data_IF_962447525057
#
_entry.id   IF_962447525057
#
_cell.length_a   1.000
_cell.length_b   1.000
_cell.length_c   1.000
_cell.angle_alpha   90.00
_cell.angle_beta   90.00
_cell.angle_gamma   90.00
#
_symmetry.space_group_name_H-M   'P 1'
#
loop_
_entity.id
_entity.type
_entity.pdbx_description
1 polymer ?
#
# COMPACT_ATOMS: atom_id res chain seq x y z
N UNK A 1 20.06 -9.65 -5.97
CA UNK A 1 21.14 -9.61 -7.33
C UNK A 1 20.21 -8.28 -8.14
N UNK A 2 20.69 -7.43 -8.56
CA UNK A 2 19.98 -6.11 -8.78
C UNK A 2 19.42 -5.76 -10.09
N UNK A 3 18.29 -5.78 -10.65
CA UNK A 3 17.61 -5.89 -11.66
C UNK A 3 17.49 -4.07 -12.42
N UNK A 4 17.88 -4.34 -13.59
CA UNK A 4 17.52 -2.77 -14.47
C UNK A 4 16.33 -2.60 -14.88
N UNK A 5 16.01 -1.62 -14.77
CA UNK A 5 14.37 -1.14 -15.30
C UNK A 5 14.52 0.18 -15.78
N UNK A 6 13.63 0.28 -16.96
CA UNK A 6 13.41 1.72 -17.89
C UNK A 6 12.42 2.25 -16.84
N UNK A 7 12.44 3.75 -16.63
CA UNK A 7 11.32 4.43 -15.99
C UNK A 7 10.52 4.78 -16.98
N UNK A 8 9.27 4.22 -16.96
CA UNK A 8 8.18 4.67 -18.31
C UNK A 8 7.60 6.08 -17.79
N UNK A 9 7.20 6.13 -16.73
CA UNK A 9 6.96 7.39 -16.23
C UNK A 9 7.09 7.79 -14.99
N UNK A 10 6.60 9.10 -14.40
CA UNK A 10 6.95 9.35 -13.40
C UNK A 10 5.89 10.91 -13.44
N UNK A 11 4.63 10.06 -12.81
CA UNK A 11 3.26 11.45 -13.05
C UNK A 11 3.16 11.94 -11.23
N UNK A 12 2.65 12.99 -11.14
CA UNK A 12 2.25 13.62 -10.03
C UNK A 12 0.80 13.08 -9.93
N UNK A 13 0.39 12.44 -8.83
CA UNK A 13 -0.67 11.93 -8.43
C UNK A 13 -1.35 13.12 -7.28
N UNK A 14 -1.84 13.36 -6.24
CA UNK A 14 -2.26 14.49 -5.37
C UNK A 14 -1.08 14.36 -3.56
N UNK A 15 -0.74 15.37 -3.82
CA UNK A 15 -0.27 15.70 -2.26
C UNK A 15 1.41 15.47 -2.01
N UNK A 16 1.80 15.97 -3.25
CA UNK A 16 3.30 15.68 -3.29
C UNK A 16 3.58 13.99 -3.55
N UNK A 17 2.64 13.38 -3.79
CA UNK A 17 2.56 11.74 -4.60
C UNK A 17 2.78 11.47 -5.78
N UNK A 18 3.62 10.77 -6.07
CA UNK A 18 4.27 10.41 -7.33
C UNK A 18 3.72 9.34 -8.03
N UNK A 19 3.09 8.65 -8.99
CA UNK A 19 2.88 7.40 -9.28
C UNK A 19 4.20 7.11 -10.80
N UNK A 20 4.51 6.14 -10.15
CA UNK A 20 5.92 5.67 -10.76
C UNK A 20 5.72 4.65 -12.03
N UNK A 21 5.89 4.29 -12.60
CA UNK A 21 6.24 2.77 -13.53
C UNK A 21 7.59 2.90 -13.96
N UNK A 22 8.00 1.53 -13.77
CA UNK A 22 9.06 0.76 -13.84
C UNK A 22 8.78 -0.60 -14.84
N UNK A 23 9.61 -0.80 -15.89
CA UNK A 23 9.42 -1.56 -16.87
C UNK A 23 10.87 -2.35 -16.88
N UNK A 24 10.90 -3.54 -15.57
CA UNK A 24 12.17 -4.62 -15.50
C UNK A 24 12.85 -5.12 -16.91
N UNK A 25 13.82 -5.56 -17.12
CA UNK A 25 14.61 -6.14 -18.41
C UNK A 25 13.73 -7.51 -18.50
N UNK A 26 13.66 -7.88 -17.51
CA UNK A 26 13.16 -9.32 -17.04
C UNK A 26 11.92 -9.73 -16.19
N UNK A 27 11.19 -10.49 -16.56
CA UNK A 27 9.50 -10.62 -15.76
C UNK A 27 9.96 -10.35 -14.81
N UNK A 28 9.44 -10.02 -13.22
CA UNK A 28 9.79 -10.32 -12.00
C UNK A 28 8.60 -11.04 -11.27
N UNK A 29 8.95 -12.17 -10.88
CA UNK A 29 7.83 -12.86 -10.21
C UNK A 29 7.64 -12.48 -8.81
N UNK A 30 6.52 -11.87 -8.23
CA UNK A 30 5.98 -11.48 -6.60
C UNK A 30 4.90 -11.78 -6.41
N UNK A 31 4.59 -11.95 -4.96
CA UNK A 31 3.02 -12.15 -4.56
C UNK A 31 2.83 -10.50 -4.33
N UNK A 32 1.37 -10.36 -3.84
CA UNK A 32 1.23 -8.85 -4.16
C UNK A 32 1.16 -8.90 -2.42
N UNK A 33 1.44 -7.56 -2.42
CA UNK A 33 2.32 -7.02 -0.85
C UNK A 33 3.40 -7.13 -0.99
N UNK A 34 4.30 -7.48 -1.74
CA UNK A 34 5.74 -7.38 -1.43
C UNK A 34 6.10 -6.03 -2.25
N UNK A 35 7.47 -5.78 -1.44
CA UNK A 35 8.28 -4.36 -2.10
C UNK A 35 8.86 -4.52 -2.72
N UNK A 36 9.88 -3.34 -3.44
CA UNK A 36 11.34 -3.86 -4.02
C UNK A 36 12.16 -3.13 -3.08
N UNK A 37 12.93 -3.02 -3.90
CA UNK A 37 14.30 -2.12 -3.17
C UNK A 37 14.85 -0.90 -4.36
N UNK A 38 14.61 0.20 -3.99
CA UNK A 38 15.50 1.14 -4.69
C UNK A 38 16.74 1.37 -4.51
N UNK A 39 17.92 1.32 -5.68
CA UNK A 39 19.15 1.17 -5.40
C UNK A 39 19.75 2.72 -5.67
N UNK A 40 19.76 3.26 -4.72
CA UNK A 40 20.71 4.69 -4.74
C UNK A 40 21.46 4.45 -4.80
N UNK A 41 22.67 3.57 -4.00
CA UNK A 41 24.14 3.50 -4.18
C UNK A 41 24.28 1.99 -3.83
N UNK A 42 25.85 1.93 -3.44
CA UNK A 42 26.08 0.38 -2.95
C UNK A 42 25.37 -0.29 -1.80
N UNK A 43 25.27 0.86 -0.79
CA UNK A 43 25.07 0.78 0.71
C UNK A 43 23.62 1.18 0.69
N UNK A 44 22.92 2.26 -0.30
CA UNK A 44 21.94 2.93 -0.12
C UNK A 44 20.65 2.18 -0.65
N UNK A 45 20.07 1.05 -0.57
CA UNK A 45 18.74 0.78 -0.98
C UNK A 45 17.29 1.28 0.10
N UNK A 46 16.62 1.68 -0.90
CA UNK A 46 15.35 2.34 0.00
C UNK A 46 13.73 1.08 -0.39
N UNK A 47 13.14 0.97 0.39
CA UNK A 47 12.11 -0.20 0.49
C UNK A 47 10.80 0.86 -0.24
N UNK A 48 10.30 0.18 -1.20
CA UNK A 48 8.75 0.79 -1.39
C UNK A 48 8.22 -0.78 -2.01
N UNK A 49 6.74 -0.50 -1.39
CA UNK A 49 5.35 -1.09 -1.95
C UNK A 49 5.66 -1.59 -3.37
N UNK A 50 5.57 -2.81 -4.06
CA UNK A 50 4.79 -2.73 -5.65
C UNK A 50 3.05 -2.39 -5.45
N UNK A 51 2.96 -1.49 -6.21
CA UNK A 51 1.41 -0.78 -5.81
C UNK A 51 0.45 -1.57 -7.05
N UNK A 52 1.15 -2.05 -8.01
CA UNK A 52 0.72 -3.12 -9.38
C UNK A 52 0.54 -4.66 -8.47
N UNK A 53 -0.57 -5.33 -8.77
CA UNK A 53 -0.77 -6.67 -8.79
C UNK A 53 0.06 -7.41 -9.30
N UNK A 54 0.46 -8.70 -9.38
CA UNK A 54 1.07 -9.83 -9.97
C UNK A 54 0.32 -10.15 -11.18
N UNK A 55 -0.57 -9.68 -11.14
CA UNK A 55 -1.52 -10.10 -12.36
C UNK A 55 -1.63 -9.10 -13.50
N UNK A 56 -0.93 -8.14 -13.64
CA UNK A 56 -0.39 -6.96 -14.56
C UNK A 56 0.99 -7.62 -15.31
N UNK A 57 0.83 -7.44 -16.21
CA UNK A 57 1.92 -7.63 -17.35
C UNK A 57 2.83 -6.73 -17.01
N UNK A 58 4.18 -7.47 -16.64
CA UNK A 58 5.43 -6.91 -16.40
C UNK A 58 5.88 -5.58 -15.87
N UNK A 59 5.11 -4.50 -15.71
CA UNK A 59 5.07 -2.99 -15.01
C UNK A 59 4.95 -3.16 -13.58
N UNK A 60 5.64 -2.85 -13.14
CA UNK A 60 6.03 -2.52 -11.70
C UNK A 60 5.38 -0.61 -11.19
N UNK A 61 4.57 -0.63 -10.26
CA UNK A 61 3.85 1.17 -10.06
C UNK A 61 4.19 0.92 -9.39
N UNK A 62 5.14 2.09 -8.44
CA UNK A 62 4.97 2.81 -7.33
C UNK A 62 4.30 3.75 -7.19
N UNK A 63 3.93 3.95 -6.00
CA UNK A 63 3.39 5.05 -5.11
C UNK A 63 4.05 5.75 -4.11
N UNK A 64 4.63 7.02 -4.42
CA UNK A 64 6.11 7.82 -3.22
C UNK A 64 5.69 9.18 -2.91
N UNK A 65 5.35 9.23 -2.03
CA UNK A 65 5.61 10.27 -0.97
C UNK A 65 6.25 10.84 -0.78
N UNK A 66 6.69 12.38 -1.78
CA UNK A 66 8.04 13.18 -1.81
C UNK A 66 7.32 14.39 -1.08
N UNK A 67 6.98 14.69 0.34
CA UNK A 67 6.81 15.79 1.13
C UNK A 67 8.09 16.25 1.26
N UNK A 68 8.04 17.85 1.31
CA UNK A 68 8.98 18.27 1.92
C UNK A 68 9.53 18.00 2.67
N UNK A 69 9.14 17.59 3.45
CA UNK A 69 9.90 17.15 5.00
C UNK A 69 10.77 15.67 4.69
N UNK A 70 10.37 14.95 3.64
CA UNK A 70 10.97 14.05 3.24
C UNK A 70 11.93 13.82 2.28
N UNK A 71 13.60 13.92 2.43
CA UNK A 71 14.37 14.66 1.02
C UNK A 71 14.69 12.91 0.94
N UNK A 72 14.41 12.00 1.79
CA UNK A 72 15.11 10.68 1.21
C UNK A 72 14.09 10.44 0.59
N UNK A 73 12.73 10.43 0.24
CA UNK A 73 11.50 9.83 -0.96
C UNK A 73 12.09 11.17 -2.17
N UNK A 74 11.95 12.34 -1.78
CA UNK A 74 12.47 13.33 -3.15
C UNK A 74 14.06 12.84 -3.51
N UNK A 75 14.96 12.61 -3.13
CA UNK A 75 15.70 12.38 -3.70
C UNK A 75 15.58 10.61 -5.00
N UNK A 76 15.10 9.97 -4.39
CA UNK A 76 14.50 8.77 -5.61
C UNK A 76 13.37 8.90 -6.43
N UNK A 77 12.60 9.96 -6.38
CA UNK A 77 11.62 10.21 -7.64
C UNK A 77 12.65 11.15 -8.01
N UNK A 78 13.28 12.58 -7.55
CA UNK A 78 14.35 13.20 -8.47
C UNK A 78 15.32 12.26 -9.53
N UNK A 79 16.05 11.38 -8.95
CA UNK A 79 16.52 10.01 -9.43
C UNK A 79 16.02 9.45 -10.34
N UNK A 80 14.73 8.91 -10.55
CA UNK A 80 13.96 8.28 -11.29
C UNK A 80 13.73 9.32 -12.79
N UNK A 81 13.12 10.29 -12.16
CA UNK A 81 12.92 11.72 -13.28
C UNK A 81 14.08 11.55 -14.44
N UNK A 82 15.22 11.78 -13.65
CA UNK A 82 16.30 12.03 -14.49
C UNK A 82 16.92 10.66 -15.35
N UNK A 83 16.31 9.57 -14.85
CA UNK A 83 16.54 8.20 -15.75
C UNK A 83 15.95 7.99 -16.50
N UNK A 84 14.91 8.50 -16.43
CA UNK A 84 13.35 8.79 -17.27
C UNK A 84 14.09 10.08 -18.49
N UNK A 85 14.42 10.89 -17.81
CA UNK A 85 15.06 11.90 -19.36
C UNK A 85 16.18 11.80 -20.22
N UNK A 86 17.04 10.98 -19.75
CA UNK A 86 18.32 10.44 -19.85
C UNK A 86 18.61 9.48 -20.64
N UNK A 87 17.17 8.74 -20.52
CA UNK A 87 17.18 7.18 -21.41
C UNK A 87 17.77 6.29 -20.58
N UNK A 88 18.37 6.34 -19.31
CA UNK A 88 19.41 5.77 -18.22
C UNK A 88 18.41 4.45 -17.42
N UNK A 89 18.54 3.65 -17.27
CA UNK A 89 18.21 2.42 -16.58
C UNK A 89 18.31 3.07 -14.98
N UNK A 90 17.61 2.54 -14.42
CA UNK A 90 17.13 2.35 -12.61
C UNK A 90 17.37 1.14 -12.17
N UNK A 91 18.01 1.10 -11.25
CA UNK A 91 18.20 -0.46 -10.44
C UNK A 91 17.47 -0.73 -9.16
N UNK A 92 16.79 -1.61 -9.30
CA UNK A 92 15.97 -2.36 -8.25
C UNK A 92 16.63 -3.87 -7.66
N UNK A 93 16.54 -3.99 -6.49
CA UNK A 93 16.03 -5.20 -6.03
C UNK A 93 14.50 -5.85 -5.47
N UNK A 94 14.05 -7.43 -6.09
CA UNK A 94 13.11 -7.52 -5.84
C UNK A 94 12.66 -9.03 -6.09
N UNK A 95 11.82 -9.67 -5.28
CA UNK A 95 10.89 -9.19 -4.39
C UNK A 95 10.97 -9.18 -3.23
N UNK A 96 11.04 -9.15 -2.16
CA UNK A 96 11.16 -8.86 -1.08
C UNK A 96 9.49 -8.60 -0.03
N UNK A 97 10.05 -9.01 1.37
CA UNK A 97 9.02 -8.50 2.46
C UNK A 97 8.32 -10.17 2.46
N UNK A 98 7.67 -10.39 3.88
CA UNK A 98 6.99 -11.54 3.97
C UNK A 98 5.59 -11.49 4.37
N UNK A 99 4.93 -10.35 4.00
CA UNK A 99 3.79 -9.90 4.52
C UNK A 99 2.41 -9.90 2.78
N UNK A 100 3.08 -10.55 2.41
CA UNK A 100 1.89 -11.22 1.09
C UNK A 100 0.86 -11.42 1.45
N UNK A 101 -0.58 -11.29 0.26
CA UNK A 101 -1.78 -12.12 0.55
C UNK A 101 -1.94 -13.54 0.58
N UNK A 102 -2.12 -14.17 1.68
CA UNK A 102 -2.64 -15.55 1.63
C UNK A 102 -3.81 -15.72 1.17
N UNK A 103 -3.28 -16.09 -0.29
CA UNK A 103 -3.99 -16.79 -1.25
C UNK A 103 -4.87 -18.15 -1.41
N UNK A 104 -4.00 -18.96 0.29
CA UNK A 104 -4.77 -19.72 0.27
C UNK A 104 -6.57 -20.04 1.17
N UNK A 105 -6.37 -18.80 2.01
CA UNK A 105 -6.99 -18.43 3.29
C UNK A 105 -8.48 -17.89 2.39
N UNK A 106 -9.55 -18.65 3.36
CA UNK A 106 -10.79 -18.51 3.16
C UNK A 106 -11.45 -17.46 4.17
N UNK A 107 -10.64 -16.61 4.87
CA UNK A 107 -11.38 -15.69 5.61
C UNK A 107 -11.62 -14.11 5.16
N UNK A 108 -12.69 -12.94 5.73
CA UNK A 108 -12.82 -12.17 4.87
C UNK A 108 -11.10 -11.00 5.20
N UNK A 109 -10.92 -10.59 4.29
CA UNK A 109 -9.80 -9.73 4.49
C UNK A 109 -9.90 -8.21 5.00
N UNK A 110 -9.56 -7.54 5.77
CA UNK A 110 -9.26 -6.48 6.46
C UNK A 110 -7.92 -5.82 5.92
N UNK A 111 -8.05 -4.60 5.43
CA UNK A 111 -7.11 -4.27 4.71
C UNK A 111 -7.08 -2.54 5.13
N UNK A 112 -5.90 -2.36 5.64
CA UNK A 112 -5.16 -1.14 6.58
C UNK A 112 -4.37 -0.40 5.84
N UNK A 113 -4.68 1.25 5.44
CA UNK A 113 -3.50 1.92 4.49
C UNK A 113 -3.74 3.50 5.49
N UNK A 114 -2.41 3.62 6.33
CA UNK A 114 -2.08 5.05 6.41
C UNK A 114 -0.86 5.63 4.99
N UNK A 115 -1.98 6.88 4.75
CA UNK A 115 -1.14 7.87 3.48
C UNK A 115 -0.74 6.71 2.28
N UNK A 116 0.48 6.94 1.57
CA UNK A 116 1.23 5.68 1.02
C UNK A 116 1.52 4.56 1.37
N UNK A 117 0.79 4.17 2.49
CA UNK A 117 1.04 2.78 2.90
C UNK A 117 -0.39 1.90 1.97
N UNK A 118 -0.99 3.14 1.31
CA UNK A 118 -2.14 2.35 0.22
C UNK A 118 -1.77 1.61 -0.95
N UNK A 119 -0.32 1.81 -1.58
CA UNK A 119 0.33 1.27 -2.50
C UNK A 119 0.30 0.02 -1.88
N UNK A 120 0.85 -0.48 -0.73
CA UNK A 120 0.62 -2.00 -0.11
C UNK A 120 -0.63 -2.63 -0.48
N UNK A 121 -1.65 -2.27 -0.08
CA UNK A 121 -2.91 -2.35 0.04
C UNK A 121 -3.51 -2.42 -1.17
N UNK A 122 -3.40 -1.38 -2.50
CA UNK A 122 -3.38 -1.64 -3.87
C UNK A 122 -2.79 -2.64 -4.61
N UNK A 123 -1.93 -3.26 -4.53
CA UNK A 123 -1.62 -4.53 -5.03
C UNK A 123 -2.61 -5.68 -4.42
N UNK A 124 -2.58 -5.76 -3.03
CA UNK A 124 -3.88 -6.94 -2.73
C UNK A 124 -4.69 -6.90 -3.05
N UNK A 125 -5.46 -5.64 -3.10
CA UNK A 125 -6.76 -5.33 -3.50
C UNK A 125 -7.12 -5.70 -5.05
N UNK A 126 -6.08 -5.38 -6.26
CA UNK A 126 -6.29 -5.62 -7.36
C UNK A 126 -5.92 -6.83 -7.55
N UNK A 127 -5.04 -7.30 -6.86
CA UNK A 127 -4.99 -9.17 -6.96
C UNK A 127 -6.19 -10.59 -6.73
N UNK A 128 -6.82 -9.65 -5.61
CA UNK A 128 -7.82 -10.44 -5.00
C UNK A 128 -9.13 -10.15 -6.03
N UNK A 129 -9.40 -8.97 -6.75
CA UNK A 129 -10.44 -8.70 -7.61
C UNK A 129 -10.28 -9.89 -8.61
N UNK A 130 -9.22 -9.23 -8.97
CA UNK A 130 -8.33 -10.17 -10.37
C UNK A 130 -8.91 -11.70 -10.62
N UNK A 131 -8.81 -12.48 -9.19
CA UNK A 131 -9.04 -14.18 -9.08
C UNK A 131 -10.02 -13.77 -8.56
N UNK A 132 -11.35 -12.85 -8.18
CA UNK A 132 -12.50 -13.05 -8.28
C UNK A 132 -12.84 -13.52 -6.61
N UNK A 133 -11.56 -12.84 -5.78
CA UNK A 133 -11.79 -13.24 -4.46
C UNK A 133 -13.36 -13.14 -4.03
N UNK A 134 -14.32 -14.21 -3.03
CA UNK A 134 -15.94 -13.88 -2.68
C UNK A 134 -15.85 -13.34 -1.47
N UNK A 135 -15.20 -14.05 -0.72
CA UNK A 135 -14.94 -13.28 0.44
C UNK A 135 -15.11 -12.08 0.92
N UNK A 136 -15.59 -11.51 2.21
CA UNK A 136 -15.72 -9.81 1.85
C UNK A 136 -14.24 -9.25 2.29
N UNK A 137 -14.04 -8.26 1.39
CA UNK A 137 -13.20 -7.28 1.59
C UNK A 137 -13.02 -6.12 2.30
N UNK A 138 -12.94 -5.69 3.06
CA UNK A 138 -12.21 -3.97 4.43
C UNK A 138 -11.13 -3.74 3.35
N UNK A 139 -11.80 -2.32 3.56
CA UNK A 139 -10.52 -1.43 2.71
C UNK A 139 -10.54 -0.43 3.26
N UNK A 140 -9.98 0.32 4.39
CA UNK A 140 -9.65 1.23 5.47
C UNK A 140 -8.51 2.08 5.07
N UNK A 141 -8.88 3.49 4.49
CA UNK A 141 -7.64 4.24 4.35
C UNK A 141 -7.49 5.45 4.95
N UNK A 142 -6.77 5.68 6.09
CA UNK A 142 -6.42 6.96 6.67
C UNK A 142 -5.57 7.79 5.99
N UNK A 143 -5.82 9.10 6.31
CA UNK A 143 -5.17 10.19 5.65
C UNK A 143 -5.05 11.56 6.88
N UNK A 144 -4.27 12.52 6.55
CA UNK A 144 -4.22 13.92 7.50
C UNK A 144 -5.78 14.44 6.82
N UNK A 145 -5.86 14.36 5.56
CA UNK A 145 -6.80 15.41 4.68
C UNK A 145 -7.27 14.38 3.47
N UNK A 146 -8.24 14.78 2.79
CA UNK A 146 -8.34 14.23 1.60
C UNK A 146 -7.78 13.98 0.60
N UNK A 147 -6.69 14.95 0.14
CA UNK A 147 -5.85 15.15 -0.97
C UNK A 147 -4.79 13.80 -0.54
N UNK A 148 -4.18 13.27 0.66
CA UNK A 148 -3.97 11.99 0.89
C UNK A 148 -4.05 10.96 0.15
N UNK A 149 -5.73 11.07 0.46
CA UNK A 149 -7.05 9.59 -0.09
C UNK A 149 -6.74 9.93 -1.82
N UNK A 150 -5.70 10.04 -2.27
CA UNK A 150 -5.24 10.47 -4.01
C UNK A 150 -5.70 9.39 -4.78
N UNK A 151 -6.69 8.11 -4.54
CA UNK A 151 -6.93 7.10 -5.39
C UNK A 151 -8.74 7.04 -4.56
N UNK A 152 -9.17 8.21 -4.19
CA UNK A 152 -10.51 8.02 -3.03
C UNK A 152 -11.48 7.76 -3.89
N UNK A 153 -11.82 8.58 -5.06
CA UNK A 153 -12.88 8.13 -6.23
C UNK A 153 -12.97 6.53 -6.73
N UNK A 154 -11.78 6.23 -6.92
CA UNK A 154 -11.35 4.86 -7.82
C UNK A 154 -12.23 3.91 -6.93
N UNK A 155 -11.77 4.19 -5.34
CA UNK A 155 -11.93 3.10 -4.59
C UNK A 155 -13.37 2.94 -4.44
N UNK A 156 -13.73 4.18 -4.76
CA UNK A 156 -15.19 4.46 -4.42
C UNK A 156 -16.13 3.90 -5.61
N UNK A 157 -15.68 3.70 -6.95
CA UNK A 157 -16.14 3.23 -7.69
C UNK A 157 -16.05 1.64 -8.08
N UNK A 158 -15.07 1.38 -7.18
CA UNK A 158 -14.83 -0.14 -7.04
C UNK A 158 -15.38 -0.57 -6.39
N UNK A 159 -15.74 -0.39 -5.09
CA UNK A 159 -16.79 -0.85 -4.12
C UNK A 159 -18.03 -0.77 -4.34
N UNK A 160 -18.29 0.02 -5.13
CA UNK A 160 -19.86 0.57 -6.06
C UNK A 160 -20.22 -0.86 -6.82
N UNK A 161 -18.98 -1.21 -7.83
CA UNK A 161 -18.79 -2.45 -8.14
C UNK A 161 -19.08 -3.97 -7.61
N UNK A 162 -18.33 -3.96 -6.73
CA UNK A 162 -17.88 -5.37 -6.05
C UNK A 162 -18.42 -5.37 -4.50
N UNK A 163 -19.69 -5.81 -4.69
CA UNK A 163 -20.43 -5.86 -4.02
C UNK A 163 -19.95 -6.49 -2.16
N UNK A 164 -18.63 -7.92 -2.80
CA UNK A 164 -18.30 -7.75 -1.55
C UNK A 164 -17.13 -7.37 -1.14
N UNK A 165 -16.83 -5.93 -1.34
CA UNK A 165 -15.67 -4.54 -1.27
C UNK A 165 -16.80 -3.71 -0.20
N UNK A 166 -15.94 -2.79 0.65
CA UNK A 166 -16.96 -2.16 1.43
C UNK A 166 -15.10 -1.33 1.23
N UNK A 167 -15.44 -0.01 1.08
CA UNK A 167 -13.85 1.22 0.97
C UNK A 167 -14.52 2.14 2.41
N UNK A 168 -14.29 2.62 3.41
CA UNK A 168 -13.81 3.25 3.92
C UNK A 168 -13.13 4.54 4.48
N UNK A 169 -13.23 5.32 3.88
CA UNK A 169 -12.00 6.90 4.07
C UNK A 169 -12.43 7.15 5.09
N UNK A 170 -10.85 7.62 5.75
CA UNK A 170 -10.57 8.53 7.18
C UNK A 170 -10.00 9.16 6.98
N UNK A 171 -10.10 10.77 7.40
CA UNK A 171 -9.00 12.04 7.38
C UNK A 171 -9.58 12.34 8.72
N UNK A 172 -8.19 13.25 9.29
CA UNK A 172 -8.08 14.18 10.31
C UNK A 172 -9.05 14.85 10.37
N UNK A 173 -8.36 15.41 9.27
CA UNK A 173 -9.51 17.03 9.07
C UNK A 173 -10.11 16.75 7.78
N UNK A 174 -11.73 17.22 7.93
CA UNK A 174 -12.69 16.55 7.03
C UNK A 174 -12.64 18.12 6.55
N UNK A 175 -12.98 17.80 4.48
CA UNK A 175 -13.35 19.17 4.04
C UNK A 175 -14.75 19.05 4.66
N UNK A 176 -15.47 20.48 4.03
CA UNK A 176 -17.17 20.44 3.74
C UNK A 176 -17.69 19.50 3.23
N UNK A 177 -18.94 19.15 3.77
CA UNK A 177 -19.98 18.16 3.18
C UNK A 177 -18.73 16.60 3.27
N UNK A 178 -17.74 16.21 3.49
CA UNK A 178 -17.31 15.20 3.87
C UNK A 178 -18.39 13.66 4.30
N UNK A 179 -18.44 12.94 3.70
CA UNK A 179 -19.41 11.70 4.02
C UNK A 179 -18.35 10.80 4.75
N UNK A 180 -17.39 10.61 4.56
CA UNK A 180 -16.34 9.28 5.06
C UNK A 180 -15.99 9.66 6.77
N UNK A 181 -15.47 8.71 7.54
CA UNK A 181 -15.20 8.81 8.90
C UNK A 181 -13.80 9.81 8.86
N UNK A 182 -14.37 10.51 10.09
CA UNK A 182 -12.80 11.85 10.69
C UNK A 182 -12.46 11.16 11.99
N UNK A 183 -11.44 11.52 11.97
CA UNK A 183 -10.44 10.73 13.01
C UNK A 183 -9.05 9.70 12.95
N UNK A 184 -8.85 8.46 13.51
CA UNK A 184 -7.83 7.98 13.32
C UNK A 184 -7.91 6.91 12.34
N UNK A 185 -7.46 6.47 11.70
CA UNK A 185 -8.18 5.00 10.75
C UNK A 185 -8.16 3.86 11.90
N UNK A 186 -7.47 3.49 12.82
CA UNK A 186 -6.97 2.53 13.70
C UNK A 186 -8.83 2.50 14.82
N UNK A 187 -8.64 3.60 15.17
CA UNK A 187 -10.00 3.94 15.93
C UNK A 187 -11.10 3.43 14.70
N UNK A 188 -10.90 3.90 13.68
CA UNK A 188 -12.38 3.85 13.40
C UNK A 188 -12.53 2.48 12.79
N UNK A 189 -11.58 1.68 12.43
CA UNK A 189 -11.49 0.12 12.76
C UNK A 189 -11.77 -0.55 13.82
N UNK A 190 -11.49 -0.12 14.96
CA UNK A 190 -11.93 -0.44 16.38
C UNK A 190 -13.71 0.16 16.95
N UNK A 191 -14.06 0.78 16.40
CA UNK A 191 -15.54 1.31 16.56
C UNK A 191 -16.10 0.19 15.68
N UNK A 192 -15.95 -0.02 14.83
CA UNK A 192 -16.27 -0.93 13.33
C UNK A 192 -16.79 -2.18 13.93
N UNK A 193 -15.90 -2.90 14.45
CA UNK A 193 -15.49 -4.45 14.47
C UNK A 193 -15.88 -4.76 15.82
N UNK A 194 -16.73 -5.67 16.56
CA UNK A 194 -16.81 -6.22 17.26
C UNK A 194 -15.79 -6.95 17.93
N UNK A 195 -15.16 -7.67 16.74
CA UNK A 195 -14.31 -9.25 17.18
C UNK A 195 -13.16 -9.05 15.62
N UNK A 196 -11.97 -9.34 15.60
CA UNK A 196 -11.06 -9.37 14.65
C UNK A 196 -10.80 -10.82 14.52
N UNK A 197 -11.11 -11.62 15.40
CA UNK A 197 -10.89 -12.94 15.58
C UNK A 197 -10.70 -13.67 13.89
N UNK A 198 -11.84 -13.66 13.06
CA UNK A 198 -12.02 -14.34 12.05
C UNK A 198 -11.26 -13.74 10.66
N UNK A 199 -11.08 -12.79 11.18
CA UNK A 199 -9.95 -11.79 9.91
C UNK A 199 -8.40 -11.95 9.27
N UNK A 200 -8.20 -11.71 8.16
CA UNK A 200 -6.61 -11.86 8.10
C UNK A 200 -6.46 -10.26 7.79
N UNK A 201 -5.32 -9.67 8.77
CA UNK A 201 -5.36 -8.45 8.64
C UNK A 201 -4.21 -8.18 7.56
N UNK A 202 -4.33 -6.94 6.73
CA UNK A 202 -3.04 -6.67 6.14
C UNK A 202 -2.97 -4.87 6.18
N UNK A 203 -1.72 -4.52 6.74
CA UNK A 203 -1.95 -3.47 7.36
C UNK A 203 -0.39 -2.78 6.69
N UNK A 204 -0.65 -1.67 6.08
CA UNK A 204 1.09 -0.96 5.79
C UNK A 204 0.18 0.68 6.36
N UNK A 205 1.71 1.57 6.90
CA UNK A 205 1.78 2.86 7.42
C UNK A 205 2.92 2.98 8.17
N UNK A 206 2.81 4.28 8.81
CA UNK A 206 4.05 4.42 9.61
C UNK A 206 4.52 3.08 10.72
N UNK A 207 5.32 2.76 11.50
CA UNK A 207 6.00 1.71 12.34
C UNK A 207 5.58 2.10 13.67
N UNK A 208 4.87 3.07 14.13
CA UNK A 208 4.01 3.37 14.69
C UNK A 208 2.45 3.37 14.88
N UNK A 209 2.34 3.20 13.66
CA UNK A 209 0.84 2.78 13.47
C UNK A 209 0.66 1.00 13.27
N UNK A 210 1.89 0.71 12.43
CA UNK A 210 1.73 -0.72 12.40
C UNK A 210 1.82 -1.42 13.98
N UNK A 211 2.32 -0.84 14.87
CA UNK A 211 2.64 -1.59 16.29
C UNK A 211 1.68 -1.08 17.10
N UNK A 212 1.06 -0.07 17.07
CA UNK A 212 -0.37 0.66 17.75
C UNK A 212 -1.26 -0.70 17.13
N UNK A 213 -1.64 -0.46 16.13
CA UNK A 213 -2.90 -1.95 14.83
C UNK A 213 -2.63 -3.25 15.69
N UNK A 214 -1.16 -3.31 16.26
CA UNK A 214 -0.82 -5.12 16.24
C UNK A 214 -1.46 -5.22 18.04
N UNK A 215 -0.84 -4.06 18.70
CA UNK A 215 -1.38 -4.30 20.15
C UNK A 215 -2.66 -4.15 20.70
N UNK A 216 -3.39 -3.01 20.04
CA UNK A 216 -4.56 -2.50 20.44
C UNK A 216 -5.96 -3.72 19.81
N UNK A 217 -5.65 -4.24 18.96
CA UNK A 217 -6.68 -5.37 17.75
C UNK A 217 -6.30 -6.41 18.74
N UNK A 218 -5.02 -7.05 18.85
CA UNK A 218 -4.91 -8.29 19.47
C UNK A 218 -5.45 -8.19 21.28
N UNK A 219 -5.17 -7.57 21.95
CA UNK A 219 -5.85 -6.80 23.01
C UNK A 219 -7.46 -6.60 23.63
N UNK A 220 -8.05 -6.23 22.43
CA UNK A 220 -9.41 -5.34 22.49
C UNK A 220 -9.98 -6.34 21.68
N UNK A 221 -9.64 -6.79 20.32
CA UNK A 221 -10.70 -7.35 19.32
C UNK A 221 -10.62 -8.55 19.00
N UNK A 222 -9.49 -9.43 19.91
CA UNK A 222 -9.12 -10.62 19.63
C UNK A 222 -8.54 -11.01 18.53
N UNK A 223 -7.86 -10.19 17.72
CA UNK A 223 -6.58 -10.52 16.33
C UNK A 223 -5.88 -11.27 16.56
N UNK A 224 -5.61 -12.37 15.98
CA UNK A 224 -4.91 -13.03 16.04
C UNK A 224 -3.36 -12.80 15.26
N UNK A 225 -2.04 -12.67 16.38
CA UNK A 225 -1.14 -11.94 15.18
C UNK A 225 -0.47 -12.62 14.24
N UNK A 226 -0.33 -13.92 13.99
CA UNK A 226 -0.04 -14.89 13.20
C UNK A 226 -1.34 -14.32 12.00
N UNK A 227 -2.03 -13.70 12.00
CA UNK A 227 -2.99 -13.58 10.80
C UNK A 227 -2.93 -12.20 10.44
N UNK A 228 -2.13 -11.49 11.03
CA UNK A 228 -1.97 -9.95 10.97
C UNK A 228 -0.12 -9.94 10.39
N UNK A 229 -0.61 -9.49 9.07
CA UNK A 229 0.41 -9.20 8.23
C UNK A 229 0.72 -7.73 7.65
N UNK A 230 2.29 -7.38 7.72
CA UNK A 230 2.74 -5.56 7.70
C UNK A 230 4.76 -6.46 7.90
N UNK A 231 4.72 -5.63 6.87
CA UNK A 231 6.05 -5.26 6.81
C UNK A 231 7.22 -4.37 7.75
N UNK A 232 6.52 -3.69 8.57
CA UNK A 232 7.08 -3.08 9.60
C UNK A 232 7.09 -4.16 10.60
N UNK A 233 6.60 -4.95 10.99
CA UNK A 233 6.68 -6.52 12.16
C UNK A 233 7.61 -6.91 12.15
N UNK A 234 8.36 -6.82 10.85
CA UNK A 234 10.28 -7.70 11.06
C UNK A 234 10.55 -6.59 11.83
N UNK A 235 10.93 -5.06 12.12
CA UNK A 235 11.75 -4.32 12.95
C UNK A 235 11.25 -3.68 14.56
N UNK A 236 9.73 -4.39 14.64
CA UNK A 236 9.12 -3.45 15.93
C UNK A 236 8.53 -4.83 16.49
#
# INVERSE_FOLDING_TARGET
>A
MSIKCEVKSVEPLACNTYRILLQPEEKIEFKAGQYLLAVMGESDKRPFSIASSPCRDGELELHIGAAEHNPYAIEVVETMKAAMQDGRQFEIEAPHGEAWVREDSDKPLLMIAGGTGFSYVRSILDNCLSRGVTQPIFVYWGGRDLCQLYAHEELQALADKHSNLTYVPVVESAPEGWQGKTGNVLEAVNEDFVSLSAYDIYLCGRFEMAGAAREKFTAEKGAERERMFADAFAFI
#
